data_IF_252621150241
#
_entry.id   IF_252621150241
#
_cell.length_a   1.000
_cell.length_b   1.000
_cell.length_c   1.000
_cell.angle_alpha   90.00
_cell.angle_beta   90.00
_cell.angle_gamma   90.00
#
_symmetry.space_group_name_H-M   'P 1'
#
loop_
_entity.id
_entity.type
_entity.pdbx_description
1 polymer ?
#
# COMPACT_ATOMS: atom_id res chain seq x y z
N UNK A 1 -4.12 10.65 5.70
CA UNK A 1 -5.46 9.34 6.20
C UNK A 1 -6.28 10.55 6.76
N UNK A 2 -6.54 11.16 7.34
CA UNK A 2 -7.78 12.00 7.91
C UNK A 2 -8.33 12.73 6.69
N UNK A 3 -7.88 13.60 5.81
CA UNK A 3 -8.05 14.33 5.11
C UNK A 3 -8.81 13.71 3.62
N UNK A 4 -8.49 11.77 3.38
CA UNK A 4 -8.93 11.30 2.53
C UNK A 4 -9.86 11.40 2.86
N UNK A 5 -10.16 10.31 3.93
CA UNK A 5 -11.87 10.36 5.33
C UNK A 5 -12.55 11.18 4.90
N UNK A 6 -11.92 12.37 5.62
CA UNK A 6 -13.00 13.53 5.00
C UNK A 6 -13.82 13.79 3.63
N UNK A 7 -12.72 13.88 2.55
CA UNK A 7 -12.94 13.93 1.32
C UNK A 7 -13.66 12.56 0.43
N UNK A 8 -13.76 11.68 1.64
CA UNK A 8 -14.88 10.42 0.79
C UNK A 8 -13.93 9.26 -0.13
N UNK A 9 -12.57 9.29 -0.36
CA UNK A 9 -11.75 8.86 -0.50
C UNK A 9 -12.24 6.66 0.21
N UNK A 10 -12.27 6.24 -0.72
CA UNK A 10 -12.24 4.53 -0.37
C UNK A 10 -11.29 3.91 -0.14
N UNK A 11 -10.03 4.08 -0.87
CA UNK A 11 -9.03 3.39 -1.02
C UNK A 11 -7.70 4.40 -0.75
N UNK A 12 -6.87 4.41 0.16
CA UNK A 12 -5.69 5.16 0.24
C UNK A 12 -4.11 3.67 0.51
N UNK A 13 -3.65 3.41 -0.69
CA UNK A 13 -2.02 3.33 -0.72
C UNK A 13 -1.16 3.93 -0.47
N UNK A 14 -0.75 3.62 0.25
CA UNK A 14 1.06 3.79 0.42
C UNK A 14 2.18 3.25 0.47
N UNK A 15 3.38 3.60 -0.70
CA UNK A 15 5.01 2.79 -0.64
C UNK A 15 5.21 3.06 0.14
N UNK A 16 4.82 2.52 1.67
CA UNK A 16 6.15 2.79 2.60
C UNK A 16 7.07 1.89 3.11
N UNK A 17 7.44 0.75 2.04
CA UNK A 17 8.72 0.00 1.94
C UNK A 17 8.72 -1.17 1.01
N UNK A 18 9.68 -0.54 -0.10
CA UNK A 18 9.37 -1.71 -1.24
C UNK A 18 10.88 -2.83 -1.09
N UNK A 19 10.35 -4.13 -1.94
CA UNK A 19 11.29 -5.07 -2.10
C UNK A 19 13.06 -4.57 -2.19
N UNK A 20 13.05 -3.54 -2.98
CA UNK A 20 14.59 -3.53 -3.28
C UNK A 20 14.89 -2.40 -2.12
N UNK A 21 14.42 -2.24 -1.05
CA UNK A 21 15.04 -1.21 0.44
C UNK A 21 15.69 -2.24 0.76
N UNK A 22 15.00 -3.29 0.89
CA UNK A 22 15.86 -4.25 1.48
C UNK A 22 17.88 -4.28 1.30
N UNK A 23 18.03 -4.01 -0.33
CA UNK A 23 19.45 -3.74 -0.49
C UNK A 23 20.02 -2.53 0.04
N UNK A 24 19.72 -1.64 0.91
CA UNK A 24 19.74 -0.60 1.56
C UNK A 24 20.71 -0.82 2.77
N UNK A 25 21.65 -0.16 3.75
CA UNK A 25 22.04 -0.75 4.69
C UNK A 25 21.56 -1.20 6.21
N UNK A 26 22.12 -2.13 6.74
CA UNK A 26 21.41 -2.89 7.11
C UNK A 26 20.34 -1.46 8.62
N UNK A 27 21.26 -0.89 9.08
CA UNK A 27 21.18 0.56 9.48
C UNK A 27 19.93 1.17 9.31
N UNK A 28 20.11 1.58 8.17
CA UNK A 28 18.46 2.39 7.33
C UNK A 28 17.73 1.37 7.35
N UNK A 29 17.65 -0.25 7.12
CA UNK A 29 16.75 -0.79 6.95
C UNK A 29 16.07 -0.84 8.53
N UNK A 30 16.62 -0.76 9.26
CA UNK A 30 16.50 -1.40 11.01
C UNK A 30 15.86 0.49 11.20
N UNK A 31 15.99 1.16 11.14
CA UNK A 31 15.72 2.30 11.14
C UNK A 31 14.00 2.35 10.54
N UNK A 32 13.80 2.23 9.47
CA UNK A 32 12.67 2.53 8.29
C UNK A 32 12.13 1.40 9.61
N UNK A 33 11.91 0.36 10.20
CA UNK A 33 11.02 -0.54 10.46
C UNK A 33 10.72 -0.27 11.70
N UNK A 34 11.74 0.63 12.28
CA UNK A 34 11.48 1.29 14.01
C UNK A 34 10.48 2.36 13.69
N UNK A 35 10.87 2.96 12.95
CA UNK A 35 9.41 3.90 12.23
C UNK A 35 8.14 3.40 11.75
N UNK A 36 8.00 2.57 11.15
CA UNK A 36 6.93 2.00 11.11
C UNK A 36 6.35 1.87 12.30
N UNK A 37 6.90 0.96 12.53
CA UNK A 37 6.40 0.65 14.31
C UNK A 37 5.90 1.23 15.38
N UNK A 38 6.54 2.29 14.93
CA UNK A 38 6.20 3.59 16.51
C UNK A 38 5.38 4.79 15.74
N UNK A 39 5.23 4.30 14.01
CA UNK A 39 3.99 5.32 13.85
C UNK A 39 2.60 4.48 14.00
N UNK A 40 2.68 3.05 13.91
CA UNK A 40 1.37 2.09 13.65
C UNK A 40 0.67 2.27 15.59
N UNK A 41 1.84 2.23 16.61
CA UNK A 41 1.93 2.66 18.02
C UNK A 41 1.25 3.72 18.46
N UNK A 42 1.41 5.09 17.63
CA UNK A 42 1.13 6.13 17.84
C UNK A 42 -0.29 6.24 17.28
N UNK A 43 -0.18 6.56 15.81
CA UNK A 43 -1.43 6.65 15.11
C UNK A 43 -3.07 5.38 14.98
N UNK A 44 -2.59 4.25 15.90
CA UNK A 44 -3.93 3.40 15.21
C UNK A 44 -4.85 3.46 16.48
N UNK A 45 -4.79 3.96 17.52
CA UNK A 45 -5.96 4.52 18.47
C UNK A 45 -6.86 5.93 17.58
N UNK A 46 -6.37 6.99 17.15
CA UNK A 46 -6.28 7.59 16.32
C UNK A 46 -7.63 7.35 14.74
N UNK A 47 -6.75 6.19 14.08
CA UNK A 47 -7.46 6.19 12.80
C UNK A 47 -8.31 5.08 13.36
N UNK A 48 -8.54 4.25 14.03
CA UNK A 48 -9.59 3.61 15.03
C UNK A 48 -10.81 4.31 15.23
N UNK A 49 -10.90 5.42 16.07
CA UNK A 49 -11.48 6.49 16.46
C UNK A 49 -12.03 7.30 15.01
N UNK A 50 -11.44 7.62 14.22
CA UNK A 50 -11.57 8.14 12.62
C UNK A 50 -12.46 6.99 12.28
N UNK A 51 -12.79 5.60 12.01
CA UNK A 51 -12.94 4.82 11.31
C UNK A 51 -12.46 4.39 10.08
N UNK A 52 -10.81 4.30 10.04
CA UNK A 52 -10.04 3.88 9.59
C UNK A 52 -9.72 2.55 9.63
N UNK A 53 -10.26 1.91 7.85
CA UNK A 53 -9.44 0.23 8.05
C UNK A 53 -7.74 0.04 7.92
N UNK A 54 -7.01 -0.17 8.78
CA UNK A 54 -5.78 -0.79 8.11
C UNK A 54 -5.48 -1.79 7.90
N UNK A 55 -4.96 -1.97 6.74
CA UNK A 55 -4.63 -3.65 5.92
C UNK A 55 -3.49 -3.03 5.12
N UNK A 56 -2.79 -4.49 4.52
CA UNK A 56 -1.29 -4.64 3.87
C UNK A 56 -1.17 -5.25 2.92
N UNK A 57 -0.83 -4.35 1.94
CA UNK A 57 -0.28 -5.18 0.54
C UNK A 57 1.37 -5.98 0.91
N UNK A 58 1.71 -6.78 -0.15
CA UNK A 58 3.25 -7.24 -0.15
C UNK A 58 3.39 -8.52 0.81
N UNK A 59 4.36 -9.15 0.94
CA UNK A 59 4.91 -10.35 1.34
C UNK A 59 5.50 -9.65 2.94
N UNK A 60 4.76 -9.68 4.15
CA UNK A 60 4.69 -8.88 5.30
C UNK A 60 5.15 -9.88 6.16
N UNK A 61 4.78 -11.38 6.06
CA UNK A 61 5.16 -12.03 6.39
C UNK A 61 7.29 -12.21 6.94
N UNK A 62 7.59 -11.66 5.76
CA UNK A 62 9.03 -11.81 5.63
C UNK A 62 9.55 -10.20 6.64
N UNK A 63 8.68 -9.42 6.99
CA UNK A 63 9.15 -8.70 8.14
C UNK A 63 9.31 -8.92 9.14
N UNK A 64 10.42 -7.69 10.07
CA UNK A 64 11.25 -8.43 11.44
C UNK A 64 9.58 -8.56 12.34
N UNK A 65 9.78 -9.34 13.25
CA UNK A 65 9.01 -9.84 13.58
C UNK A 65 8.37 -9.05 14.82
N UNK A 66 8.48 -8.22 15.27
CA UNK A 66 8.17 -6.73 15.95
C UNK A 66 7.06 -6.15 14.88
N UNK A 67 7.77 -5.84 13.50
CA UNK A 67 6.96 -5.17 12.83
C UNK A 67 5.64 -5.56 12.51
N UNK A 68 5.77 -7.17 12.08
CA UNK A 68 4.75 -8.16 11.78
C UNK A 68 3.83 -7.83 12.56
N UNK A 69 4.48 -8.04 14.02
CA UNK A 69 3.02 -8.26 15.28
C UNK A 69 2.47 -7.03 15.34
N UNK A 70 3.13 -5.90 15.59
CA UNK A 70 2.09 -4.05 15.37
C UNK A 70 1.92 -3.70 14.32
N UNK A 71 1.71 -4.51 13.08
CA UNK A 71 1.10 -4.62 11.58
C UNK A 71 -0.33 -5.25 11.73
N UNK A 72 -0.16 -6.70 12.41
CA UNK A 72 -1.36 -7.49 12.59
C UNK A 72 -2.07 -7.05 13.93
N UNK A 73 -1.70 -6.65 14.66
CA UNK A 73 -2.75 -6.00 15.96
C UNK A 73 -3.37 -4.85 15.19
N UNK A 74 -2.94 -3.42 14.58
CA UNK A 74 -3.39 -2.66 13.85
C UNK A 74 -4.15 -2.67 12.86
N UNK A 75 -4.17 -4.06 12.37
CA UNK A 75 -5.44 -4.41 11.53
C UNK A 75 -6.20 -5.34 12.34
N UNK A 76 -6.34 -5.34 13.03
CA UNK A 76 -6.57 -6.32 14.12
C UNK A 76 -7.93 -5.67 14.70
N UNK A 77 -7.11 -4.61 15.23
CA UNK A 77 -7.88 -3.43 16.09
C UNK A 77 -8.92 -2.56 14.79
N UNK A 78 -8.68 -2.30 13.98
CA UNK A 78 -9.55 -1.75 13.02
C UNK A 78 -10.13 -2.81 11.83
N UNK A 79 -10.08 -3.69 12.01
CA UNK A 79 -10.93 -4.66 11.09
C UNK A 79 -12.21 -4.29 10.92
N UNK A 80 -12.79 -4.38 11.73
CA UNK A 80 -14.74 -3.41 11.94
C UNK A 80 -14.20 -2.49 10.79
N UNK A 81 -13.94 -1.56 11.08
CA UNK A 81 -14.16 0.08 10.58
C UNK A 81 -14.78 -0.16 9.04
N UNK A 82 -15.41 1.11 8.53
CA UNK A 82 -16.23 0.45 7.45
C UNK A 82 -15.77 2.38 6.54
N UNK A 83 -15.02 2.79 6.88
CA UNK A 83 -14.43 4.40 6.54
C UNK A 83 -13.19 4.03 5.49
N UNK A 84 -12.37 4.91 5.18
CA UNK A 84 -11.36 4.74 4.54
C UNK A 84 -10.23 3.43 4.65
N UNK A 85 -9.97 2.63 3.64
CA UNK A 85 -9.20 1.57 4.18
C UNK A 85 -8.10 1.78 3.92
N UNK A 86 -7.38 2.12 4.49
CA UNK A 86 -5.73 2.24 4.39
C UNK A 86 -4.84 1.66 4.44
N UNK A 87 -4.17 1.60 3.13
CA UNK A 87 -3.09 0.15 3.11
C UNK A 87 -1.66 0.48 3.02
N UNK A 88 -0.67 -0.38 3.68
CA UNK A 88 0.52 0.12 3.69
C UNK A 88 1.18 -1.18 2.97
N UNK A 89 1.68 -0.27 1.84
CA UNK A 89 2.56 -1.65 0.60
C UNK A 89 3.81 -1.72 1.84
N UNK A 90 4.27 -2.63 2.20
CA UNK A 90 4.49 -3.41 3.20
C UNK A 90 5.83 -4.43 2.63
N UNK A 91 6.76 -4.41 2.08
CA UNK A 91 7.84 -5.87 1.44
C UNK A 91 7.12 -6.24 0.11
N UNK A 92 7.17 -4.64 -0.53
CA UNK A 92 6.28 -4.92 -2.19
C UNK A 92 6.77 -4.31 -2.96
N UNK A 93 6.39 -5.08 -4.16
CA UNK A 93 6.66 -4.86 -5.34
C UNK A 93 6.51 -6.12 -6.37
N UNK A 94 5.31 -5.05 -7.69
CA UNK A 94 4.12 -5.64 -8.55
C UNK A 94 5.37 -7.30 -8.94
N UNK A 95 6.66 -6.84 -9.24
CA UNK A 95 7.37 -7.96 -9.96
C UNK A 95 7.07 -9.74 -8.68
N UNK A 96 7.12 -9.26 -7.43
CA UNK A 96 6.86 -10.00 -6.36
C UNK A 96 6.03 -10.63 -6.32
N UNK A 97 4.68 -9.34 -6.38
CA UNK A 97 3.17 -9.81 -6.07
C UNK A 97 3.16 -11.19 -7.64
N UNK A 98 3.27 -10.44 -8.58
CA UNK A 98 3.03 -11.61 -9.97
C UNK A 98 3.46 -12.68 -9.38
N UNK A 99 4.75 -13.12 -9.23
CA UNK A 99 5.45 -14.26 -9.02
C UNK A 99 4.65 -14.82 -8.21
N UNK A 100 3.98 -14.27 -6.56
CA UNK A 100 3.38 -14.62 -6.05
C UNK A 100 1.97 -15.00 -6.24
N UNK A 101 0.99 -14.39 -6.95
CA UNK A 101 -0.04 -15.00 -7.39
C UNK A 101 -0.13 -15.95 -8.22
N UNK A 102 1.18 -15.90 -9.47
CA UNK A 102 1.54 -17.07 -10.11
C UNK A 102 1.85 -18.39 -9.13
N UNK A 103 2.54 -18.27 -8.26
CA UNK A 103 3.01 -19.69 -7.65
C UNK A 103 1.68 -20.18 -6.41
N UNK A 104 0.71 -19.39 -6.06
CA UNK A 104 -0.11 -19.65 -5.74
C UNK A 104 -1.86 -19.97 -6.83
N UNK A 105 -2.01 -19.64 -8.03
CA UNK A 105 -3.00 -20.22 -9.06
C UNK A 105 -1.94 -22.04 -9.17
N UNK A 106 -0.99 -22.24 -9.32
CA UNK A 106 -0.39 -23.11 -9.62
C UNK A 106 -0.89 -24.35 -8.29
N UNK A 107 -0.29 -23.74 -7.13
CA UNK A 107 -0.69 -24.52 -5.83
C UNK A 107 -2.86 -24.96 -6.16
N UNK A 108 -3.17 -24.23 -6.70
CA UNK A 108 -4.66 -24.28 -6.69
C UNK A 108 -4.80 -25.01 -7.60
N UNK A 109 -3.61 -25.63 -8.53
CA UNK A 109 -4.59 -26.40 -9.96
C UNK A 109 -5.41 -25.45 -10.91
N UNK A 110 -5.02 -23.91 -11.50
CA UNK A 110 -5.82 -23.06 -11.89
C UNK A 110 -5.65 -23.53 -13.29
N UNK A 111 -6.88 -24.01 -13.98
CA UNK A 111 -6.44 -24.98 -15.27
C UNK A 111 -6.17 -23.23 -16.50
N UNK A 112 -5.28 -23.69 -17.49
CA UNK A 112 -4.34 -22.55 -18.19
C UNK A 112 -5.53 -21.74 -18.88
N UNK A 113 -6.70 -22.50 -19.10
CA UNK A 113 -7.65 -22.08 -19.63
C UNK A 113 -8.77 -21.18 -19.20
N UNK A 114 -8.57 -21.61 -17.62
CA UNK A 114 -9.23 -19.67 -16.44
C UNK A 114 -8.19 -19.00 -15.75
N UNK A 115 -6.94 -19.03 -16.73
CA UNK A 115 -5.93 -17.70 -16.17
C UNK A 115 -6.26 -16.36 -17.11
N UNK A 116 -7.20 -15.67 -16.81
CA UNK A 116 -7.35 -14.66 -16.94
C UNK A 116 -7.52 -13.25 -16.18
N UNK A 117 -7.49 -12.18 -16.50
CA UNK A 117 -7.28 -10.76 -15.79
C UNK A 117 -8.04 -10.87 -14.68
N UNK A 118 -9.71 -11.31 -14.34
CA UNK A 118 -9.89 -11.18 -13.46
C UNK A 118 -9.60 -12.53 -12.28
N UNK A 119 -8.64 -13.61 -12.75
CA UNK A 119 -8.20 -14.79 -12.09
C UNK A 119 -7.06 -14.09 -11.59
N UNK A 120 -6.50 -13.10 -12.13
CA UNK A 120 -4.98 -13.15 -11.82
C UNK A 120 -4.81 -12.17 -10.61
N UNK A 121 -5.96 -10.91 -10.47
CA UNK A 121 -6.37 -10.24 -9.90
C UNK A 121 -6.78 -10.86 -8.69
N UNK A 122 -7.77 -11.92 -8.36
CA UNK A 122 -7.90 -12.46 -7.44
C UNK A 122 -6.64 -13.15 -6.51
N UNK A 123 -5.39 -13.35 -7.10
CA UNK A 123 -3.88 -13.44 -6.20
C UNK A 123 -3.82 -13.17 -6.24
N UNK A 124 -3.44 -11.27 -6.57
CA UNK A 124 -2.33 -10.61 -6.20
C UNK A 124 -3.25 -9.92 -4.73
N UNK A 125 -2.23 -9.49 -4.38
CA UNK A 125 -1.90 -8.91 -2.69
C UNK A 125 -3.20 -7.71 -2.63
N UNK A 126 -3.76 -6.71 -4.10
CA UNK A 126 -4.85 -5.89 -4.10
C UNK A 126 -5.72 -6.42 -3.91
N UNK A 127 -6.24 -7.80 -4.73
CA UNK A 127 -7.62 -8.28 -4.50
C UNK A 127 -8.63 -7.84 -3.97
N UNK A 128 -8.82 -7.35 -3.09
CA UNK A 128 -9.68 -6.55 -1.85
C UNK A 128 -10.28 -5.35 -2.44
N UNK A 129 -9.27 -4.40 -3.22
CA UNK A 129 -9.62 -3.11 -3.71
C UNK A 129 -9.52 -3.15 -5.04
N UNK A 130 -10.31 -2.21 -5.64
CA UNK A 130 -10.70 -1.32 -7.26
C UNK A 130 -9.11 -1.44 -7.35
N UNK A 131 -8.86 -1.07 -9.04
CA UNK A 131 -7.35 -0.18 -9.22
C UNK A 131 -7.87 0.96 -8.59
N UNK A 132 -6.85 1.78 -8.74
CA UNK A 132 -6.65 3.02 -7.93
C UNK A 132 -7.28 3.96 -9.35
N UNK A 133 -7.99 5.12 -9.06
CA UNK A 133 -8.08 6.44 -10.07
C UNK A 133 -7.03 6.80 -10.44
N UNK A 134 -6.42 7.33 -9.23
CA UNK A 134 -4.95 8.27 -9.13
C UNK A 134 -4.02 8.00 -8.71
N UNK A 135 -2.42 8.09 -9.19
CA UNK A 135 -1.05 7.67 -8.51
C UNK A 135 -0.87 9.01 -8.67
N UNK A 136 -0.23 9.33 -7.04
CA UNK A 136 0.11 10.65 -6.63
C UNK A 136 1.76 10.07 -6.07
N UNK A 137 3.04 10.56 -7.06
CA UNK A 137 4.09 10.60 -6.85
C UNK A 137 4.88 12.10 -6.61
N UNK A 138 5.57 11.74 -5.58
CA UNK A 138 6.04 13.08 -4.86
C UNK A 138 7.57 12.82 -4.99
N UNK A 139 8.61 14.32 -4.74
CA UNK A 139 9.94 14.14 -5.21
C UNK A 139 10.52 14.38 -6.17
N UNK A 140 9.80 14.90 -7.12
CA UNK A 140 10.07 15.21 -8.68
C UNK A 140 10.45 13.87 -9.27
N UNK A 141 10.16 12.79 -9.04
CA UNK A 141 10.40 11.36 -9.88
C UNK A 141 9.46 11.37 -10.88
N UNK A 142 9.37 10.74 -11.97
CA UNK A 142 8.20 10.65 -12.78
C UNK A 142 8.82 9.06 -13.50
N UNK A 143 8.51 8.37 -12.01
CA UNK A 143 8.44 6.83 -12.60
C UNK A 143 8.06 6.08 -11.35
N UNK A 144 7.25 5.03 -11.53
CA UNK A 144 6.24 4.45 -10.83
C UNK A 144 6.75 3.16 -9.67
N UNK A 145 8.30 3.31 -10.17
CA UNK A 145 9.27 1.81 -9.35
C UNK A 145 8.47 0.88 -8.74
N UNK A 146 7.99 -0.18 -9.63
CA UNK A 146 7.40 -1.33 -9.31
C UNK A 146 6.33 -1.05 -8.27
N UNK A 147 5.81 0.16 -8.36
CA UNK A 147 4.21 0.00 -7.72
C UNK A 147 3.10 0.07 -8.59
N UNK A 148 2.35 -1.29 -7.61
CA UNK A 148 1.08 -1.47 -8.21
C UNK A 148 1.12 -1.32 -9.71
N UNK A 149 1.74 -2.29 -10.53
CA UNK A 149 1.94 -1.60 -12.55
C UNK A 149 0.85 -2.29 -12.67
N UNK A 150 0.10 -3.21 -13.09
CA UNK A 150 -0.94 -4.13 -12.87
C UNK A 150 -1.75 -2.79 -12.83
N UNK A 151 -2.12 -3.03 -11.58
CA UNK A 151 -3.39 -1.97 -11.38
C UNK A 151 -3.60 -0.37 -11.62
N UNK A 152 -2.46 -0.13 -12.27
CA UNK A 152 -2.21 1.34 -12.65
C UNK A 152 -2.44 1.30 -13.90
N UNK A 153 -2.64 0.21 -14.62
CA UNK A 153 -3.33 0.69 -16.24
C UNK A 153 -3.85 1.73 -16.74
N UNK A 154 -4.78 1.84 -15.64
CA UNK A 154 -6.15 3.48 -16.29
C UNK A 154 -6.23 4.20 -15.29
N UNK A 155 -5.13 4.27 -14.36
CA UNK A 155 -4.90 5.04 -13.36
C UNK A 155 -4.51 6.46 -13.81
N UNK A 156 -4.69 7.55 -13.64
CA UNK A 156 -4.43 8.69 -13.82
C UNK A 156 -3.00 9.19 -13.17
N UNK A 157 -2.24 9.92 -12.98
CA UNK A 157 -0.73 9.93 -12.53
C UNK A 157 -0.39 11.42 -12.19
N UNK A 158 -0.26 11.91 -11.23
CA UNK A 158 0.33 12.89 -10.41
C UNK A 158 1.27 13.15 -9.98
N UNK A 159 2.27 13.91 -10.60
CA UNK A 159 4.01 14.30 -10.35
C UNK A 159 4.00 15.27 -10.11
N UNK A 160 4.65 15.50 -8.99
CA UNK A 160 4.97 16.98 -8.04
C UNK A 160 6.32 16.92 -7.52
N UNK A 161 6.89 17.80 -7.04
CA UNK A 161 8.25 18.49 -6.48
C UNK A 161 8.11 17.98 -4.94
N UNK A 162 7.08 18.47 -4.52
CA UNK A 162 7.00 18.24 -3.57
C UNK A 162 7.74 17.11 -2.16
N UNK A 163 8.78 17.18 -1.55
CA UNK A 163 9.23 16.18 -1.32
C UNK A 163 7.91 15.62 0.04
N UNK A 164 7.92 13.97 0.00
CA UNK A 164 7.26 13.51 1.39
C UNK A 164 6.59 13.87 2.58
N UNK A 165 7.92 14.95 3.39
CA UNK A 165 8.00 15.30 4.42
C UNK A 165 6.67 16.80 4.43
N UNK A 166 6.92 17.36 3.39
CA UNK A 166 6.29 18.88 2.80
C UNK A 166 4.84 18.32 2.46
N UNK A 167 4.48 16.87 1.88
CA UNK A 167 3.27 16.83 1.31
C UNK A 167 1.81 16.55 2.40
N UNK A 168 1.33 17.83 2.39
CA UNK A 168 0.54 17.77 3.43
C UNK A 168 -1.23 17.89 2.38
N UNK A 169 -2.46 18.74 3.58
CA UNK A 169 -3.63 18.50 2.96
C UNK A 169 -4.04 19.16 2.00
N UNK A 170 -3.23 20.46 1.93
CA UNK A 170 -3.42 21.42 0.34
C UNK A 170 -2.84 20.79 -0.46
N UNK A 171 -1.60 20.04 -0.70
CA UNK A 171 -0.98 19.49 -1.78
C UNK A 171 -2.02 18.20 -2.25
N UNK A 172 -2.43 17.44 -1.51
CA UNK A 172 -3.11 16.35 -1.55
C UNK A 172 -4.56 16.98 -2.27
N UNK A 173 -5.20 18.05 -1.92
CA UNK A 173 -6.17 18.71 -2.34
C UNK A 173 -5.99 18.66 -3.68
N UNK A 174 -4.73 19.47 -4.05
CA UNK A 174 -4.36 19.77 -5.66
C UNK A 174 -4.77 18.86 -6.29
N UNK A 175 -3.60 18.28 -6.09
CA UNK A 175 -3.72 16.45 -6.41
C UNK A 175 -4.77 16.13 -7.47
N UNK A 176 -5.66 16.22 -6.21
CA UNK A 176 -7.43 15.52 -6.63
C UNK A 176 -8.12 16.41 -7.15
N UNK A 177 -7.92 17.64 -6.81
CA UNK A 177 -8.20 19.01 -8.27
C UNK A 177 -8.01 18.79 -9.55
N UNK A 178 -6.73 18.44 -9.43
CA UNK A 178 -6.12 17.95 -11.08
C UNK A 178 -6.50 17.05 -11.99
N UNK A 179 -7.24 15.86 -11.20
CA UNK A 179 -7.47 15.10 -11.72
C UNK A 179 -8.88 14.97 -11.98
#
# INVERSE_FOLDING_TARGET
VKKCNDLGVKYLTVYAFSTENWKRPSEEVSLLMGLIVTYLQREVKEMNENNVRIRAIGDIEKLPQKAYDELKKSMDITKDNTGVVFSLALNYGFRDDLSHAIKNMMKDNIAIDDIDDDTVKKYLYTSYMPDPDLIIRTGGEIRLSNFMLYEASYSEFYFCDTLWPEFDEEELCKAIYEY
#
